data_IF_132454013084
#
_entry.id   IF_132454013084
#
_cell.length_a   1.000
_cell.length_b   1.000
_cell.length_c   1.000
_cell.angle_alpha   90.00
_cell.angle_beta   90.00
_cell.angle_gamma   90.00
#
_symmetry.space_group_name_H-M   'P 1'
#
loop_
_entity.id
_entity.type
_entity.pdbx_description
1 polymer ?
#
# COMPACT_ATOMS: atom_id res chain seq x y z
N UNK A 1 -35.27 39.70 16.89
CA UNK A 1 -34.67 40.98 15.83
C UNK A 1 -34.15 39.61 14.54
N UNK A 2 -35.22 40.16 13.94
CA UNK A 2 -34.64 39.38 12.27
C UNK A 2 -33.37 39.70 11.57
N UNK A 3 -32.57 39.06 11.29
CA UNK A 3 -31.46 39.10 10.27
C UNK A 3 -32.09 38.48 8.70
N UNK A 4 -32.30 38.94 7.66
CA UNK A 4 -32.57 38.65 6.50
C UNK A 4 -31.17 37.74 5.40
N UNK A 5 -32.10 36.83 4.91
CA UNK A 5 -30.90 36.36 3.54
C UNK A 5 -29.56 37.48 3.02
N UNK A 6 -28.38 36.64 2.63
CA UNK A 6 -27.79 37.38 1.77
C UNK A 6 -27.88 36.43 0.60
N UNK A 7 -27.92 37.67 -0.68
CA UNK A 7 -28.14 37.17 -1.80
C UNK A 7 -27.45 36.10 -2.40
N UNK A 8 -27.21 35.44 -3.29
CA UNK A 8 -26.16 34.68 -4.24
C UNK A 8 -26.63 35.26 -5.67
N UNK A 9 -25.51 35.42 -6.09
CA UNK A 9 -25.45 35.84 -7.65
C UNK A 9 -24.08 36.56 -8.35
N UNK A 10 -23.21 36.05 -8.73
CA UNK A 10 -22.95 36.40 -10.08
C UNK A 10 -21.86 35.42 -10.67
N UNK A 11 -22.53 34.87 -12.08
CA UNK A 11 -21.95 34.01 -12.93
C UNK A 11 -20.44 34.64 -13.46
N UNK A 12 -19.21 34.34 -13.41
CA UNK A 12 -18.04 33.96 -13.67
C UNK A 12 -18.26 33.97 -15.52
N UNK A 13 -18.05 34.56 -16.60
CA UNK A 13 -18.12 34.37 -17.94
C UNK A 13 -16.52 34.66 -18.03
N UNK A 14 -16.01 33.93 -18.91
CA UNK A 14 -14.84 34.37 -20.05
C UNK A 14 -14.52 34.80 -20.59
N UNK A 15 -13.76 36.45 -20.56
CA UNK A 15 -13.89 36.84 -21.75
C UNK A 15 -12.55 35.80 -22.91
N UNK A 16 -13.35 36.48 -24.24
CA UNK A 16 -12.29 36.23 -25.48
C UNK A 16 -11.64 36.93 -25.89
N UNK A 17 -10.15 36.24 -25.91
CA UNK A 17 -9.07 37.35 -26.66
C UNK A 17 -8.83 36.52 -27.69
N UNK A 18 -9.23 37.39 -28.76
CA UNK A 18 -9.15 37.09 -30.02
C UNK A 18 -7.17 37.01 -30.44
N UNK A 19 -6.77 36.22 -30.66
CA UNK A 19 -5.15 36.72 -31.55
C UNK A 19 -4.90 36.12 -32.53
N UNK A 20 -4.70 37.23 -33.36
CA UNK A 20 -4.32 37.10 -34.69
C UNK A 20 -3.84 36.10 -35.36
N UNK A 21 -4.31 35.68 -36.59
CA UNK A 21 -3.63 34.59 -37.71
C UNK A 21 -2.30 35.31 -38.30
N UNK A 22 -0.87 34.60 -38.05
CA UNK A 22 -0.27 35.31 -38.83
C UNK A 22 0.09 33.49 -39.90
N UNK A 23 -0.34 33.91 -41.27
CA UNK A 23 -0.11 33.20 -42.12
C UNK A 23 1.66 33.44 -42.57
N UNK A 24 2.37 32.26 -42.66
CA UNK A 24 3.28 31.97 -43.13
C UNK A 24 3.92 31.16 -44.18
N UNK A 25 4.08 31.30 -45.57
CA UNK A 25 3.64 30.72 -46.56
C UNK A 25 4.99 29.54 -46.75
N UNK A 26 5.10 28.93 -47.90
CA UNK A 26 6.07 27.78 -47.84
C UNK A 26 7.31 28.58 -49.13
N UNK A 27 8.29 28.20 -48.44
CA UNK A 27 9.41 28.35 -49.81
C UNK A 27 10.46 27.13 -49.43
N UNK A 28 10.15 26.29 -50.24
CA UNK A 28 11.87 25.59 -50.28
C UNK A 28 11.45 24.15 -51.38
N UNK A 29 11.08 24.12 -52.56
CA UNK A 29 11.36 23.46 -53.21
C UNK A 29 12.60 23.86 -54.27
N UNK A 30 13.60 23.53 -54.25
CA UNK A 30 14.80 23.24 -54.73
C UNK A 30 16.36 22.68 -54.36
N UNK A 31 16.68 21.45 -54.17
CA UNK A 31 17.38 20.84 -54.28
C UNK A 31 17.36 19.24 -54.38
N UNK A 32 17.32 18.78 -55.68
CA UNK A 32 17.02 17.01 -55.55
C UNK A 32 16.99 17.13 -57.09
N UNK A 33 17.99 17.34 -58.12
CA UNK A 33 17.86 17.17 -59.15
C UNK A 33 19.56 17.32 -59.63
N UNK A 34 20.93 16.19 -59.81
CA UNK A 34 21.80 16.17 -59.91
C UNK A 34 22.66 14.82 -59.71
N UNK A 35 22.29 13.67 -59.71
CA UNK A 35 22.97 12.82 -60.45
C UNK A 35 22.84 11.29 -60.65
N UNK A 36 22.27 11.25 -62.27
CA UNK A 36 21.87 10.68 -63.15
C UNK A 36 22.60 11.31 -64.33
N UNK A 37 23.89 10.85 -64.38
CA UNK A 37 24.06 10.17 -65.94
C UNK A 37 26.11 9.73 -65.75
N UNK A 38 26.42 8.34 -65.67
CA UNK A 38 27.52 8.46 -66.01
C UNK A 38 27.59 6.81 -65.90
N UNK A 39 27.20 5.97 -66.49
CA UNK A 39 27.90 4.67 -66.94
C UNK A 39 26.79 4.27 -67.92
N UNK A 40 27.13 4.43 -69.21
CA UNK A 40 27.04 3.89 -70.67
C UNK A 40 28.15 3.81 -71.33
N UNK A 41 28.83 2.95 -71.00
CA UNK A 41 29.41 2.58 -72.42
C UNK A 41 30.73 1.45 -71.97
N UNK A 42 30.34 0.53 -72.76
CA UNK A 42 31.81 -1.04 -73.01
C UNK A 42 31.38 -1.74 -71.85
N UNK A 43 30.59 -2.83 -72.67
CA UNK A 43 30.46 -4.45 -72.74
C UNK A 43 29.97 -5.07 -73.94
N UNK A 44 30.08 -4.82 -75.10
CA UNK A 44 30.11 -5.80 -75.91
C UNK A 44 30.79 -7.09 -76.14
N UNK A 45 29.96 -8.08 -76.23
CA UNK A 45 30.38 -9.76 -76.66
C UNK A 45 31.25 -10.75 -75.48
N UNK A 46 30.73 -11.87 -75.38
CA UNK A 46 30.61 -12.59 -75.49
C UNK A 46 30.25 -13.95 -74.80
N UNK A 47 29.64 -14.64 -75.43
CA UNK A 47 28.32 -15.81 -75.28
C UNK A 47 28.62 -16.53 -74.55
N UNK A 48 27.51 -17.49 -73.12
CA UNK A 48 27.85 -18.45 -72.52
C UNK A 48 27.10 -18.32 -71.49
N UNK A 49 25.77 -19.11 -72.18
CA UNK A 49 24.28 -19.33 -71.36
C UNK A 49 24.59 -20.18 -69.92
N UNK A 50 24.52 -19.70 -68.81
CA UNK A 50 24.27 -19.97 -67.44
C UNK A 50 23.05 -19.32 -67.21
N UNK A 51 22.05 -20.64 -66.20
CA UNK A 51 21.11 -19.68 -66.23
C UNK A 51 21.36 -19.00 -64.25
N UNK A 52 21.28 -17.58 -64.92
CA UNK A 52 21.10 -16.45 -63.67
C UNK A 52 19.71 -16.91 -63.05
N UNK A 53 20.07 -17.86 -62.19
CA UNK A 53 19.10 -17.57 -60.44
C UNK A 53 18.80 -16.67 -60.28
N UNK A 54 17.45 -15.74 -60.32
CA UNK A 54 17.19 -14.78 -59.84
C UNK A 54 17.23 -14.69 -58.05
N UNK A 55 18.41 -14.50 -57.88
CA UNK A 55 18.69 -14.12 -56.34
C UNK A 55 17.24 -12.51 -55.63
N UNK A 56 17.26 -11.91 -56.39
CA UNK A 56 16.20 -11.42 -55.97
C UNK A 56 14.92 -11.58 -55.69
N UNK A 57 14.56 -12.31 -56.19
CA UNK A 57 12.98 -13.01 -55.91
C UNK A 57 13.14 -14.52 -54.75
N UNK A 58 14.36 -14.73 -54.80
CA UNK A 58 14.88 -15.72 -53.50
C UNK A 58 14.77 -14.78 -52.39
N UNK A 59 15.26 -13.55 -52.30
CA UNK A 59 15.54 -12.77 -51.09
C UNK A 59 13.95 -12.26 -50.73
N UNK A 60 13.15 -11.98 -51.31
CA UNK A 60 11.87 -11.20 -51.30
C UNK A 60 11.26 -12.47 -50.64
N UNK A 61 11.04 -13.78 -51.54
CA UNK A 61 10.16 -15.02 -50.88
C UNK A 61 10.42 -15.07 -49.54
N UNK A 62 12.16 -15.32 -49.08
CA UNK A 62 12.43 -15.60 -47.65
C UNK A 62 11.92 -13.89 -46.57
N UNK A 63 11.88 -12.85 -47.29
CA UNK A 63 11.59 -12.08 -46.10
C UNK A 63 10.27 -12.10 -45.88
N UNK A 64 9.12 -12.45 -46.98
CA UNK A 64 7.84 -12.55 -47.06
C UNK A 64 7.37 -13.72 -45.86
N UNK A 65 8.29 -14.83 -46.20
CA UNK A 65 8.29 -15.73 -44.96
C UNK A 65 8.85 -15.94 -43.54
N UNK A 66 9.44 -14.97 -43.55
CA UNK A 66 10.28 -14.81 -42.90
C UNK A 66 8.84 -13.56 -41.25
N UNK A 67 8.63 -12.83 -42.35
CA UNK A 67 7.57 -11.84 -41.73
C UNK A 67 6.12 -12.75 -41.46
N UNK A 68 5.49 -13.35 -42.25
CA UNK A 68 4.78 -14.08 -41.77
C UNK A 68 5.15 -15.24 -40.74
N UNK A 69 6.22 -15.52 -40.85
CA UNK A 69 6.76 -16.75 -39.53
C UNK A 69 6.48 -15.98 -38.04
N UNK A 70 7.03 -14.81 -38.16
CA UNK A 70 6.55 -13.61 -37.01
C UNK A 70 5.90 -13.08 -36.69
N UNK A 71 4.71 -12.98 -37.75
CA UNK A 71 3.12 -12.35 -37.31
C UNK A 71 2.86 -13.61 -36.77
N UNK A 72 2.70 -14.86 -37.48
CA UNK A 72 2.16 -16.24 -36.63
C UNK A 72 2.62 -16.36 -35.19
N UNK A 73 3.96 -16.23 -35.20
CA UNK A 73 4.87 -16.47 -33.70
C UNK A 73 4.37 -15.23 -32.76
N UNK A 74 3.62 -14.34 -33.23
CA UNK A 74 3.79 -13.03 -32.82
C UNK A 74 2.09 -12.78 -31.87
N UNK A 75 1.28 -13.71 -33.18
CA UNK A 75 -0.12 -14.18 -32.93
C UNK A 75 -0.05 -15.45 -32.01
N UNK A 76 0.45 -16.47 -32.05
CA UNK A 76 0.31 -17.67 -30.96
C UNK A 76 0.64 -17.26 -29.75
N UNK A 77 1.96 -15.88 -29.59
CA UNK A 77 2.40 -15.88 -28.20
C UNK A 77 1.13 -14.88 -27.55
N UNK A 78 0.46 -14.27 -28.22
CA UNK A 78 -0.46 -13.46 -27.90
C UNK A 78 -2.01 -14.52 -27.36
N UNK A 79 -2.52 -15.51 -27.57
CA UNK A 79 -3.21 -16.45 -27.60
C UNK A 79 -2.72 -17.62 -26.52
N UNK A 80 -0.93 -17.65 -26.02
CA UNK A 80 -0.88 -18.19 -25.02
C UNK A 80 -0.37 -17.63 -23.94
N UNK A 81 -0.82 -16.52 -23.99
CA UNK A 81 -0.46 -15.37 -22.78
C UNK A 81 -0.83 -15.73 -21.41
N UNK A 82 -2.16 -15.73 -21.52
CA UNK A 82 -2.96 -15.84 -20.40
C UNK A 82 -3.52 -16.97 -19.37
N UNK A 83 -3.06 -18.15 -19.55
CA UNK A 83 -2.76 -19.37 -19.02
C UNK A 83 -1.95 -19.73 -17.31
N UNK A 84 -2.56 -18.73 -16.29
CA UNK A 84 -2.73 -19.05 -15.39
C UNK A 84 -4.22 -19.91 -15.12
N UNK A 85 -4.52 -21.10 -14.09
CA UNK A 85 -5.52 -21.87 -14.03
C UNK A 85 -6.63 -20.50 -13.92
N UNK A 86 -7.75 -20.49 -14.38
CA UNK A 86 -8.85 -19.15 -14.19
C UNK A 86 -9.05 -19.00 -12.71
N UNK A 87 -9.09 -17.81 -12.43
CA UNK A 87 -9.45 -17.70 -10.88
C UNK A 87 -11.03 -18.21 -10.77
N UNK A 88 -11.52 -18.62 -9.78
CA UNK A 88 -12.96 -18.74 -9.82
C UNK A 88 -13.26 -17.88 -8.62
N UNK A 89 -14.17 -16.55 -9.17
CA UNK A 89 -14.73 -16.08 -8.25
C UNK A 89 -16.09 -16.18 -7.11
N UNK A 90 -16.18 -15.78 -6.54
CA UNK A 90 -17.32 -16.14 -5.56
C UNK A 90 -18.95 -15.83 -6.53
N UNK A 91 -19.77 -16.43 -6.54
CA UNK A 91 -21.34 -15.71 -7.42
C UNK A 91 -21.49 -14.43 -6.29
N UNK A 92 -22.10 -13.81 -7.04
CA UNK A 92 -22.88 -12.34 -6.05
C UNK A 92 -23.42 -12.98 -5.10
N UNK A 93 -24.12 -13.91 -5.15
CA UNK A 93 -24.98 -13.93 -3.74
C UNK A 93 -24.31 -15.24 -2.72
N UNK A 94 -23.73 -15.69 -3.14
CA UNK A 94 -22.37 -16.27 -1.66
C UNK A 94 -21.28 -14.71 -1.69
N UNK A 95 -21.05 -14.28 -2.38
CA UNK A 95 -19.57 -13.44 -2.24
C UNK A 95 -19.48 -12.77 -0.57
N UNK A 96 -20.54 -12.61 0.36
CA UNK A 96 -21.10 -11.83 1.39
C UNK A 96 -20.58 -12.98 2.66
N UNK A 97 -20.63 -14.62 2.36
CA UNK A 97 -21.01 -15.58 2.85
C UNK A 97 -19.49 -16.49 3.23
N UNK A 98 -18.88 -16.31 1.60
CA UNK A 98 -17.75 -16.99 1.68
C UNK A 98 -16.51 -16.94 2.47
N UNK A 99 -15.69 -18.22 3.32
CA UNK A 99 -14.87 -18.00 4.19
C UNK A 99 -13.94 -18.78 3.87
N UNK A 100 -12.25 -18.53 4.92
CA UNK A 100 -11.18 -19.20 4.59
C UNK A 100 -11.44 -20.87 4.93
N UNK A 101 -11.04 -22.23 3.85
CA UNK A 101 -11.45 -23.11 4.44
C UNK A 101 -10.66 -23.75 5.90
N UNK A 102 -11.47 -23.75 7.00
CA UNK A 102 -11.52 -24.24 8.32
C UNK A 102 -11.23 -23.36 9.34
N UNK A 103 -11.76 -22.44 8.79
CA UNK A 103 -11.62 -20.92 9.50
C UNK A 103 -13.53 -20.78 9.94
N UNK A 104 -13.68 -20.13 10.63
CA UNK A 104 -15.48 -19.59 11.59
C UNK A 104 -15.25 -18.26 10.77
N UNK A 105 -16.78 -17.79 10.30
CA UNK A 105 -16.64 -16.85 9.94
C UNK A 105 -16.21 -15.28 10.22
N UNK A 106 -16.28 -15.59 11.86
CA UNK A 106 -15.78 -14.46 12.55
C UNK A 106 -14.69 -14.15 12.31
N UNK A 107 -13.65 -15.13 11.74
CA UNK A 107 -11.99 -14.85 11.25
C UNK A 107 -12.13 -13.58 10.41
N UNK A 108 -12.65 -13.08 10.29
CA UNK A 108 -13.25 -11.64 9.46
C UNK A 108 -14.41 -11.46 9.43
N UNK A 109 -14.19 -9.83 9.10
CA UNK A 109 -15.47 -8.61 8.76
C UNK A 109 -15.25 -7.88 7.43
N UNK A 110 -16.74 -7.32 6.71
CA UNK A 110 -15.92 -6.60 6.36
C UNK A 110 -16.20 -5.20 6.91
N UNK A 111 -15.26 -3.98 6.63
CA UNK A 111 -15.63 -2.99 7.47
C UNK A 111 -17.39 -2.12 7.66
N UNK A 112 -17.61 -2.28 6.20
CA UNK A 112 -19.77 -2.25 6.11
C UNK A 112 -20.34 -2.67 6.47
N UNK A 113 -20.00 -3.83 7.14
CA UNK A 113 -20.96 -5.05 7.68
C UNK A 113 -21.20 -4.67 9.08
N UNK A 114 -22.20 -3.48 9.23
CA UNK A 114 -22.14 -3.37 10.74
C UNK A 114 -22.59 -4.58 11.69
N UNK A 115 -23.84 -5.57 11.08
CA UNK A 115 -24.19 -6.60 11.93
C UNK A 115 -22.99 -7.60 12.22
N UNK A 116 -22.12 -8.23 11.17
CA UNK A 116 -21.09 -8.97 12.10
C UNK A 116 -20.29 -8.56 12.69
N UNK A 117 -19.83 -7.25 12.63
CA UNK A 117 -19.23 -6.62 13.65
C UNK A 117 -19.98 -6.36 15.13
N UNK A 118 -21.24 -5.98 15.09
CA UNK A 118 -21.68 -6.20 16.58
C UNK A 118 -22.02 -7.77 16.82
N UNK A 119 -22.48 -8.52 16.00
CA UNK A 119 -22.36 -9.99 16.75
C UNK A 119 -20.67 -10.17 16.97
N UNK A 120 -19.52 -9.81 16.89
CA UNK A 120 -18.44 -10.36 16.63
C UNK A 120 -17.63 -8.96 18.32
N UNK A 121 -18.15 -8.18 17.67
CA UNK A 121 -17.26 -7.09 18.86
C UNK A 121 -17.78 -7.18 20.04
N UNK A 122 -18.78 -7.40 20.38
CA UNK A 122 -19.50 -7.13 22.06
C UNK A 122 -18.19 -8.84 22.67
N UNK A 123 -18.44 -9.40 22.20
CA UNK A 123 -17.35 -10.56 22.55
C UNK A 123 -15.39 -10.36 22.95
N UNK A 124 -15.46 -9.53 21.80
CA UNK A 124 -14.55 -9.11 22.15
C UNK A 124 -13.92 -8.18 22.60
N UNK A 125 -14.72 -7.40 22.72
CA UNK A 125 -14.56 -6.01 23.34
C UNK A 125 -14.43 -6.30 25.03
N UNK A 126 -15.46 -7.29 25.49
CA UNK A 126 -15.21 -7.91 26.48
C UNK A 126 -14.25 -8.43 26.94
N UNK A 127 -13.61 -9.28 26.00
CA UNK A 127 -12.12 -10.16 26.49
C UNK A 127 -11.10 -8.92 26.69
N UNK A 128 -10.92 -7.74 25.59
CA UNK A 128 -10.06 -6.78 26.05
C UNK A 128 -10.50 -5.87 27.09
N UNK A 129 -11.29 -5.70 27.77
CA UNK A 129 -11.22 -5.15 29.04
C UNK A 129 -10.85 -6.18 30.37
N UNK A 130 -11.39 -7.20 30.10
CA UNK A 130 -10.87 -8.06 31.22
C UNK A 130 -9.32 -8.14 30.88
N UNK A 131 -8.93 -8.15 29.83
CA UNK A 131 -7.19 -8.41 29.63
C UNK A 131 -6.57 -6.89 30.05
N UNK A 132 -7.24 -5.70 30.29
CA UNK A 132 -6.70 -4.56 30.75
C UNK A 132 -6.79 -4.34 32.70
N UNK A 133 -7.20 -5.72 32.78
CA UNK A 133 -7.34 -6.00 34.39
C UNK A 133 -7.79 -4.33 35.41
N UNK A 134 -8.68 -3.63 35.00
CA UNK A 134 -9.46 -2.54 35.26
C UNK A 134 -8.92 -0.87 34.97
N UNK A 135 -7.51 -1.35 34.16
CA UNK A 135 -7.00 -0.16 33.82
C UNK A 135 -7.28 0.01 32.33
N UNK A 136 -6.93 1.35 32.17
CA UNK A 136 -6.90 1.82 30.51
C UNK A 136 -6.70 0.84 29.35
N UNK A 137 -8.01 1.14 28.19
CA UNK A 137 -7.08 -0.02 27.41
C UNK A 137 -6.16 1.21 26.17
N UNK A 138 -5.66 0.21 26.03
CA UNK A 138 -4.11 0.85 25.22
C UNK A 138 -4.16 0.29 23.61
N UNK A 139 -4.85 0.82 22.83
CA UNK A 139 -4.89 0.65 21.45
C UNK A 139 -3.65 1.38 20.58
N UNK A 140 -3.25 0.49 19.28
CA UNK A 140 -2.15 1.21 18.46
C UNK A 140 -3.04 0.79 16.86
N UNK A 141 -2.56 1.54 16.33
CA UNK A 141 -3.10 1.86 14.65
C UNK A 141 -1.84 2.27 14.34
N UNK A 142 -1.43 1.28 13.19
CA UNK A 142 -0.77 1.22 13.04
C UNK A 142 -0.52 1.62 10.71
N UNK A 143 -0.15 2.65 10.23
CA UNK A 143 -0.75 2.83 9.06
C UNK A 143 0.39 2.11 8.15
N UNK A 144 -0.30 2.19 6.77
CA UNK A 144 0.75 2.03 5.62
C UNK A 144 1.50 3.11 5.56
N UNK A 145 2.29 2.80 4.66
CA UNK A 145 3.71 4.09 4.15
C UNK A 145 4.95 2.81 3.71
N UNK A 146 4.79 1.84 3.34
CA UNK A 146 6.03 0.77 2.42
C UNK A 146 7.68 1.22 3.55
N UNK A 147 8.59 1.74 2.56
CA UNK A 147 9.59 1.76 3.33
C UNK A 147 9.78 2.92 4.55
N UNK A 148 8.34 3.52 4.83
CA UNK A 148 8.24 4.72 6.10
C UNK A 148 8.09 3.55 7.09
N UNK A 149 7.79 2.63 6.86
CA UNK A 149 7.82 1.79 8.54
C UNK A 149 9.27 1.37 9.17
N UNK A 150 9.74 1.73 8.95
CA UNK A 150 11.35 1.76 9.64
C UNK A 150 11.19 3.01 10.55
N UNK A 151 10.25 4.48 10.26
CA UNK A 151 10.00 5.06 11.26
C UNK A 151 9.07 4.99 12.37
N UNK A 152 8.27 3.96 12.58
CA UNK A 152 7.08 3.52 13.19
C UNK A 152 8.16 2.56 14.17
N UNK A 153 8.54 1.44 13.41
CA UNK A 153 9.46 0.31 13.91
C UNK A 153 10.10 0.82 14.97
N UNK A 154 11.11 1.83 14.66
CA UNK A 154 11.92 2.39 15.15
C UNK A 154 11.91 2.86 16.44
N UNK A 155 10.02 3.90 16.11
CA UNK A 155 10.02 4.79 17.41
C UNK A 155 9.21 3.89 18.49
N UNK A 156 8.53 2.47 17.97
CA UNK A 156 8.60 1.58 19.03
C UNK A 156 9.61 1.26 19.59
N UNK A 157 10.62 0.55 19.32
CA UNK A 157 11.60 0.25 19.79
C UNK A 157 12.56 1.54 20.63
N UNK A 158 12.54 2.73 20.13
CA UNK A 158 13.04 3.96 20.91
C UNK A 158 11.83 3.99 22.34
N UNK A 159 10.66 3.72 21.83
CA UNK A 159 9.83 3.72 23.79
C UNK A 159 10.31 2.52 24.36
N UNK A 160 10.79 1.45 24.10
CA UNK A 160 10.92 0.59 24.66
C UNK A 160 12.24 0.54 25.40
N UNK A 161 13.28 1.21 24.98
CA UNK A 161 14.29 1.69 25.20
C UNK A 161 14.68 2.54 26.20
N UNK A 162 13.08 3.52 26.30
CA UNK A 162 12.89 4.70 26.97
C UNK A 162 12.36 3.68 28.34
N UNK A 163 11.09 2.18 28.42
CA UNK A 163 10.97 1.76 29.24
C UNK A 163 9.30 2.64 29.58
N UNK A 164 8.54 3.53 28.49
CA UNK A 164 7.57 3.75 28.65
C UNK A 164 6.20 3.07 27.70
N UNK A 165 6.71 2.52 26.99
CA UNK A 165 6.12 1.50 25.74
C UNK A 165 5.32 0.98 26.85
N UNK A 166 3.35 1.29 26.57
CA UNK A 166 2.50 0.29 26.84
C UNK A 166 2.39 -0.87 26.28
N UNK A 167 1.51 -1.67 27.13
CA UNK A 167 1.43 -3.14 26.91
C UNK A 167 0.13 -2.34 25.48
N UNK A 168 0.01 -2.56 24.52
CA UNK A 168 -1.40 -2.28 23.54
C UNK A 168 -2.09 -3.63 23.62
N UNK A 169 -3.39 -3.47 24.17
CA UNK A 169 -4.52 -4.63 24.31
C UNK A 169 -5.66 -4.49 22.95
N UNK A 170 -5.09 -3.89 21.36
CA UNK A 170 -5.74 -3.53 20.85
C UNK A 170 -4.39 -3.07 19.57
N UNK A 171 -4.11 -3.75 19.19
CA UNK A 171 -3.05 -3.35 17.85
C UNK A 171 -3.46 -4.16 16.19
N UNK A 172 -3.50 -2.58 15.70
CA UNK A 172 -4.09 -2.34 14.19
C UNK A 172 -3.48 -2.09 13.37
N UNK A 173 -2.93 -2.95 12.41
CA UNK A 173 -2.08 -2.76 11.12
C UNK A 173 -2.64 -2.74 9.45
N UNK A 174 -1.93 -1.56 8.48
CA UNK A 174 -2.42 -2.14 7.15
C UNK A 174 -1.11 -2.35 6.54
N UNK A 175 -0.80 -2.18 5.62
CA UNK A 175 0.63 -2.64 4.74
C UNK A 175 1.86 -2.69 5.77
N UNK A 176 2.88 -2.00 5.55
CA UNK A 176 3.69 -1.78 6.44
C UNK A 176 3.47 -2.07 7.91
N UNK A 177 2.65 -1.31 8.28
CA UNK A 177 1.57 -1.15 9.76
C UNK A 177 1.47 -2.68 10.33
N UNK A 178 0.69 -3.36 9.23
CA UNK A 178 0.51 -4.98 9.08
C UNK A 178 1.47 -5.80 9.38
N UNK A 179 2.97 -5.80 8.58
CA UNK A 179 3.88 -6.32 9.24
C UNK A 179 4.79 -5.94 10.13
N UNK A 180 4.54 -4.62 10.85
CA UNK A 180 5.26 -4.58 12.41
C UNK A 180 4.15 -4.85 13.21
N UNK A 181 2.42 -4.85 13.49
CA UNK A 181 1.51 -5.42 14.00
C UNK A 181 1.83 -6.73 14.87
N UNK A 182 2.41 -7.91 14.42
CA UNK A 182 2.76 -9.07 15.16
C UNK A 182 3.77 -9.33 16.41
N UNK A 183 4.89 -8.39 15.30
CA UNK A 183 6.15 -7.99 17.03
C UNK A 183 5.55 -7.26 17.96
N UNK A 184 5.02 -6.09 17.24
CA UNK A 184 4.55 -5.05 18.70
C UNK A 184 3.44 -5.36 19.49
N UNK A 185 2.61 -6.60 18.80
CA UNK A 185 1.03 -7.54 20.03
C UNK A 185 2.24 -7.90 20.83
N UNK A 186 3.09 -8.93 21.10
CA UNK A 186 4.05 -9.25 21.16
C UNK A 186 5.17 -9.08 22.23
N UNK A 187 5.42 -7.60 22.23
CA UNK A 187 6.16 -6.77 22.84
C UNK A 187 6.96 -6.72 23.00
N UNK A 188 8.15 -6.53 23.74
CA UNK A 188 9.68 -6.01 23.57
C UNK A 188 10.53 -6.98 23.11
N UNK A 189 10.28 -8.35 23.45
CA UNK A 189 11.16 -9.23 23.21
C UNK A 189 11.28 -9.84 22.14
N UNK A 190 10.57 -8.90 21.11
CA UNK A 190 10.35 -9.03 19.70
C UNK A 190 10.82 -7.75 19.42
N UNK A 191 11.49 -6.57 19.70
CA UNK A 191 11.97 -6.02 18.95
C UNK A 191 13.12 -6.32 18.67
N UNK A 192 14.63 -7.25 19.00
CA UNK A 192 15.40 -7.53 17.77
C UNK A 192 14.91 -7.72 16.07
N UNK A 193 13.80 -8.15 16.33
CA UNK A 193 12.82 -8.89 15.09
C UNK A 193 12.61 -8.37 13.96
N UNK A 194 12.02 -7.26 15.25
CA UNK A 194 11.50 -6.10 14.48
C UNK A 194 12.47 -4.97 13.45
N UNK A 195 13.43 -5.30 14.83
CA UNK A 195 15.07 -4.02 13.81
C UNK A 195 15.42 -4.85 12.88
N UNK A 196 15.86 -6.13 13.08
CA UNK A 196 16.22 -7.12 11.55
C UNK A 196 15.34 -6.88 10.13
N UNK A 197 13.70 -6.56 10.45
CA UNK A 197 12.82 -6.92 9.47
C UNK A 197 12.61 -5.48 8.99
N UNK A 198 13.31 -4.12 9.84
CA UNK A 198 12.93 -2.92 8.87
C UNK A 198 14.17 -2.08 9.47
N UNK A 199 15.21 -2.40 9.37
CA UNK A 199 16.28 -2.21 9.38
C UNK A 199 17.11 -1.99 8.03
N UNK A 200 16.41 -2.07 7.01
CA UNK A 200 16.81 -2.33 5.35
C UNK A 200 17.21 -3.05 4.99
N UNK A 201 18.30 -3.98 5.60
CA UNK A 201 18.97 -4.97 5.37
C UNK A 201 18.39 -6.39 4.56
N UNK A 202 17.10 -6.89 5.05
CA UNK A 202 16.25 -7.88 4.64
C UNK A 202 15.39 -7.07 3.62
N UNK A 203 15.37 -5.94 3.14
CA UNK A 203 14.50 -5.49 2.35
C UNK A 203 14.74 -4.96 1.07
N UNK A 204 16.76 -5.01 0.75
CA UNK A 204 17.10 -4.54 -0.14
C UNK A 204 16.97 -5.62 -1.79
N UNK A 205 16.05 -6.20 -1.80
CA UNK A 205 15.85 -7.00 -3.04
C UNK A 205 14.44 -7.39 -2.70
N UNK A 206 13.61 -6.68 -1.90
CA UNK A 206 12.03 -6.86 -2.25
C UNK A 206 12.03 -6.12 -3.85
N UNK A 207 11.84 -5.28 -4.36
CA UNK A 207 11.57 -4.96 -5.55
C UNK A 207 12.47 -5.61 -6.64
N UNK A 208 12.39 -6.57 -6.72
CA UNK A 208 12.98 -7.60 -8.40
C UNK A 208 11.55 -7.21 -9.45
N UNK A 209 12.42 -7.03 -10.13
CA UNK A 209 11.36 -6.69 -11.55
C UNK A 209 11.10 -7.75 -12.29
N UNK A 210 10.17 -7.79 -12.85
CA UNK A 210 9.28 -8.96 -13.73
C UNK A 210 10.01 -8.76 -15.14
N UNK A 211 10.94 -8.39 -15.88
CA UNK A 211 11.27 -7.81 -17.34
C UNK A 211 10.07 -7.76 -17.97
N UNK A 212 9.97 -7.95 -19.24
CA UNK A 212 8.65 -8.08 -20.03
C UNK A 212 7.17 -8.86 -19.29
N UNK A 213 7.57 -9.49 -18.78
CA UNK A 213 6.23 -10.54 -17.91
C UNK A 213 5.24 -9.60 -17.26
N UNK A 214 5.91 -8.13 -17.27
CA UNK A 214 4.30 -7.23 -16.54
C UNK A 214 3.66 -7.02 -17.41
N UNK A 215 3.71 -6.87 -18.54
CA UNK A 215 3.03 -6.81 -20.08
C UNK A 215 1.51 -7.61 -19.61
N UNK A 216 1.43 -8.75 -19.55
CA UNK A 216 0.48 -9.96 -19.16
C UNK A 216 0.82 -10.73 -17.27
N UNK A 217 0.73 -9.91 -16.97
CA UNK A 217 0.57 -10.62 -15.26
C UNK A 217 0.28 -8.74 -14.35
N UNK A 218 -0.59 -8.70 -13.62
CA UNK A 218 -0.37 -7.81 -12.41
C UNK A 218 0.99 -7.60 -12.09
N UNK A 219 1.43 -5.92 -11.67
CA UNK A 219 2.31 -5.85 -10.76
C UNK A 219 3.71 -5.82 -11.51
N UNK A 220 4.24 -4.17 -11.56
CA UNK A 220 5.84 -4.31 -11.78
C UNK A 220 6.89 -5.18 -11.14
N UNK A 221 6.67 -5.84 -10.23
CA UNK A 221 7.38 -6.17 -9.31
C UNK A 221 7.13 -7.78 -8.84
N UNK A 222 8.03 -9.06 -8.49
CA UNK A 222 7.60 -9.98 -7.89
C UNK A 222 7.09 -9.86 -6.47
N UNK A 223 6.62 -10.80 -6.21
CA UNK A 223 5.99 -10.83 -4.93
C UNK A 223 6.50 -11.82 -4.32
N UNK A 224 7.48 -13.27 -4.84
CA UNK A 224 8.12 -13.78 -4.34
C UNK A 224 9.05 -13.32 -3.15
N UNK A 225 9.98 -12.24 -2.90
CA UNK A 225 10.39 -11.74 -1.96
C UNK A 225 9.96 -11.36 -0.89
N UNK A 226 8.86 -10.77 -1.40
CA UNK A 226 7.85 -10.22 0.34
C UNK A 226 7.51 -11.62 0.90
N UNK A 227 6.75 -12.39 0.30
CA UNK A 227 7.09 -13.71 0.41
C UNK A 227 7.69 -14.45 1.60
N UNK A 228 9.08 -13.94 1.08
CA UNK A 228 10.23 -14.83 1.37
C UNK A 228 10.73 -14.05 2.69
N UNK A 229 10.10 -12.32 2.91
CA UNK A 229 10.20 -12.07 4.07
C UNK A 229 9.45 -12.57 5.44
N UNK A 230 8.30 -12.41 4.96
CA UNK A 230 7.36 -12.94 5.84
C UNK A 230 7.65 -14.16 6.21
N UNK A 231 7.70 -15.17 5.61
CA UNK A 231 8.05 -16.57 6.00
C UNK A 231 8.98 -16.49 6.82
N UNK A 232 9.96 -15.63 6.84
CA UNK A 232 11.56 -15.35 7.80
C UNK A 232 10.47 -15.37 8.88
N UNK A 233 9.71 -14.47 9.24
CA UNK A 233 9.84 -14.15 10.41
C UNK A 233 8.23 -14.52 10.96
N UNK A 234 7.11 -14.42 10.37
CA UNK A 234 6.14 -16.04 10.55
C UNK A 234 6.05 -16.74 11.04
N UNK A 235 6.82 -17.08 12.16
CA UNK A 235 7.43 -18.62 12.75
C UNK A 235 6.04 -19.73 13.89
N UNK A 236 6.32 -20.43 14.08
CA UNK A 236 5.18 -21.39 14.53
C UNK A 236 5.35 -20.63 16.09
N UNK A 237 6.83 -20.64 16.46
CA UNK A 237 6.75 -19.47 17.87
C UNK A 237 5.79 -18.28 17.95
N UNK A 238 6.18 -17.67 17.18
CA UNK A 238 5.58 -16.11 16.78
C UNK A 238 3.47 -16.69 16.97
N UNK A 239 3.13 -17.40 15.93
CA UNK A 239 1.62 -17.87 15.90
C UNK A 239 1.29 -18.36 17.54
N UNK A 240 2.21 -19.17 18.10
CA UNK A 240 1.38 -19.69 19.44
C UNK A 240 1.54 -18.46 20.17
N UNK A 241 2.94 -17.65 20.40
CA UNK A 241 2.44 -16.72 21.21
C UNK A 241 1.62 -15.51 20.74
N UNK A 242 1.11 -15.42 19.44
CA UNK A 242 -0.02 -14.46 19.07
C UNK A 242 -1.70 -14.66 19.74
N UNK A 243 -1.76 -16.40 19.70
CA UNK A 243 -2.53 -17.46 20.27
C UNK A 243 -2.53 -16.81 21.60
N UNK A 244 -1.94 -16.88 21.87
CA UNK A 244 -1.70 -17.07 23.73
C UNK A 244 -2.25 -15.90 24.37
N UNK A 245 -1.28 -14.83 23.45
CA UNK A 245 -1.65 -13.10 23.76
C UNK A 245 -3.45 -13.11 23.33
N UNK A 246 -4.20 -13.55 22.68
CA UNK A 246 -5.58 -13.40 21.98
C UNK A 246 -6.69 -14.14 22.69
N UNK A 247 -5.77 -15.51 23.32
CA UNK A 247 -6.63 -16.00 24.85
C UNK A 247 -7.01 -15.01 25.95
N UNK A 248 -5.79 -13.99 26.22
CA UNK A 248 -5.95 -13.18 27.22
C UNK A 248 -6.99 -12.08 27.21
N UNK A 249 -7.38 -12.09 25.74
CA UNK A 249 -8.56 -10.79 25.33
C UNK A 249 -8.34 -10.38 24.86
N UNK A 250 -6.84 -10.31 24.57
CA UNK A 250 -5.64 -9.18 23.53
C UNK A 250 -5.96 -9.51 21.94
N UNK A 251 -6.36 -8.40 21.02
CA UNK A 251 -6.45 -8.24 19.48
C UNK A 251 -5.86 -7.87 18.99
N UNK A 252 -5.39 -8.58 17.74
CA UNK A 252 -4.47 -7.84 16.30
C UNK A 252 -5.40 -8.05 15.34
N UNK A 253 -5.57 -7.11 14.82
CA UNK A 253 -6.26 -6.98 13.43
C UNK A 253 -5.06 -6.29 12.44
N UNK A 254 -5.60 -6.57 11.01
CA UNK A 254 -5.34 -6.44 9.42
C UNK A 254 -5.51 -6.58 9.11
N UNK A 255 -6.15 -5.23 8.13
CA UNK A 255 -6.43 -4.57 7.22
C UNK A 255 -5.96 -5.35 5.75
N UNK A 256 -7.06 -5.52 5.21
CA UNK A 256 -6.89 -5.93 3.22
C UNK A 256 -8.06 -5.16 2.54
N UNK A 257 -7.82 -4.97 1.16
CA UNK A 257 -8.97 -4.47 0.35
C UNK A 257 -9.15 -5.85 -0.67
N UNK A 258 -10.17 -6.26 -0.40
CA UNK A 258 -10.69 -6.83 -1.57
C UNK A 258 -11.68 -6.41 -2.81
N UNK A 259 -10.77 -6.88 -3.95
CA UNK A 259 -10.86 -6.06 -5.04
C UNK A 259 -12.28 -6.39 -5.71
N UNK A 260 -12.88 -7.15 -5.72
CA UNK A 260 -13.80 -7.71 -6.44
C UNK A 260 -15.01 -6.71 -5.44
N UNK A 261 -15.07 -6.80 -3.94
CA UNK A 261 -16.12 -6.13 -3.57
C UNK A 261 -15.58 -4.68 -3.19
N UNK A 262 -14.45 -4.49 -3.56
CA UNK A 262 -14.10 -2.69 -3.21
C UNK A 262 -13.74 -2.32 -2.07
N UNK A 263 -13.73 -3.17 -1.03
CA UNK A 263 -14.24 -3.13 0.39
C UNK A 263 -13.28 -3.27 1.43
N UNK A 264 -13.33 -2.87 2.19
CA UNK A 264 -11.94 -3.29 3.72
C UNK A 264 -12.27 -4.46 4.17
N UNK A 265 -11.38 -5.57 3.79
CA UNK A 265 -11.95 -6.79 5.14
C UNK A 265 -10.78 -6.52 6.15
N UNK A 266 -11.40 -6.95 7.57
CA UNK A 266 -10.77 -6.93 8.83
C UNK A 266 -10.48 -8.13 8.91
N UNK A 267 -9.39 -8.61 9.42
CA UNK A 267 -8.45 -9.79 9.62
C UNK A 267 -8.60 -9.76 11.13
N UNK A 268 -9.07 -10.79 12.11
CA UNK A 268 -8.48 -11.36 13.54
C UNK A 268 -7.57 -12.34 13.39
N UNK A 269 -6.39 -11.52 13.24
CA UNK A 269 -5.08 -12.30 13.01
C UNK A 269 -4.69 -13.23 14.68
N UNK A 270 -5.27 -12.71 15.59
CA UNK A 270 -4.79 -13.92 16.95
C UNK A 270 -6.10 -15.16 16.77
N UNK A 271 -7.02 -15.01 15.65
CA UNK A 271 -8.06 -16.01 15.07
C UNK A 271 -7.12 -17.05 14.53
N UNK A 272 -6.77 -16.46 13.13
CA UNK A 272 -5.80 -17.53 12.65
C UNK A 272 -5.02 -18.03 13.31
N UNK A 273 -4.06 -17.18 14.01
CA UNK A 273 -2.94 -17.75 14.63
C UNK A 273 -3.57 -18.97 15.62
N UNK A 274 -4.82 -18.92 16.28
CA UNK A 274 -4.76 -20.15 17.16
C UNK A 274 -5.58 -20.98 16.62
N UNK A 275 -5.81 -21.08 15.27
CA UNK A 275 -6.23 -22.23 14.39
C UNK A 275 -5.04 -22.79 14.17
N UNK A 276 -3.33 -22.11 14.19
CA UNK A 276 -2.01 -23.18 14.57
C UNK A 276 -2.30 -24.56 12.51
N UNK A 277 -1.49 -24.76 12.58
CA UNK A 277 -0.87 -25.86 12.10
C UNK A 277 -0.13 -25.16 10.52
N UNK A 278 -0.17 -25.80 9.47
CA UNK A 278 0.24 -24.73 8.05
C UNK A 278 -1.21 -24.10 7.68
N UNK A 279 -2.21 -24.49 7.93
CA UNK A 279 -3.45 -23.94 7.35
C UNK A 279 -3.53 -22.85 7.91
N UNK A 280 -3.52 -22.10 9.45
CA UNK A 280 -3.38 -21.08 9.98
C UNK A 280 -1.45 -20.21 9.94
N UNK A 281 -0.86 -20.93 9.46
CA UNK A 281 0.38 -20.19 8.92
C UNK A 281 -0.06 -19.60 7.66
N UNK A 282 -0.35 -20.52 6.94
CA UNK A 282 -0.67 -20.16 5.32
C UNK A 282 -1.45 -18.64 5.25
N UNK A 283 -2.67 -18.83 5.75
CA UNK A 283 -3.11 -17.71 6.12
C UNK A 283 -3.43 -16.66 6.80
N UNK A 284 -2.32 -16.59 7.73
CA UNK A 284 -1.07 -15.52 8.54
C UNK A 284 -0.68 -14.57 7.79
N UNK A 285 0.34 -15.69 6.77
CA UNK A 285 1.22 -14.99 6.02
C UNK A 285 0.14 -14.43 4.66
N UNK A 286 -1.00 -15.12 4.27
CA UNK A 286 -1.29 -14.46 2.63
C UNK A 286 -1.94 -13.31 3.40
N UNK A 287 -2.56 -12.93 4.25
CA UNK A 287 -2.95 -11.82 4.91
C UNK A 287 -1.76 -10.47 5.13
N UNK A 288 -1.05 -10.88 5.71
CA UNK A 288 0.29 -10.15 5.51
C UNK A 288 0.58 -9.69 3.94
N UNK A 289 1.10 -10.67 3.33
CA UNK A 289 1.24 -10.30 2.02
C UNK A 289 0.14 -9.24 1.27
N UNK A 290 -0.68 -10.01 1.83
CA UNK A 290 -1.86 -8.92 0.71
C UNK A 290 -2.14 -8.03 1.40
N UNK A 291 -2.04 -7.53 2.46
CA UNK A 291 -1.98 -5.95 3.28
C UNK A 291 -0.70 -5.06 2.92
N UNK A 292 0.27 -5.68 2.35
CA UNK A 292 1.56 -5.00 2.02
C UNK A 292 1.61 -5.10 0.41
N UNK A 293 0.72 -5.52 -0.71
CA UNK A 293 0.59 -5.82 -2.08
C UNK A 293 -0.12 -4.44 -2.47
N UNK A 294 0.50 -3.53 -2.52
CA UNK A 294 1.04 -2.04 -2.97
C UNK A 294 0.08 -2.39 -4.62
N UNK A 295 -1.07 -1.96 -5.22
CA UNK A 295 -1.70 -2.10 -6.67
C UNK A 295 -0.69 -1.56 -7.83
N UNK A 296 -0.41 -2.40 -8.28
CA UNK A 296 0.65 -2.11 -9.81
C UNK A 296 1.92 -2.23 -9.07
N UNK A 297 2.20 -1.89 -8.03
CA UNK A 297 3.66 -2.57 -7.79
C UNK A 297 3.70 -3.82 -7.38
N UNK A 298 3.24 -4.41 -6.53
CA UNK A 298 3.32 -6.26 -6.70
C UNK A 298 1.39 -6.96 -6.93
N UNK A 299 1.81 -7.68 -7.37
CA UNK A 299 0.25 -8.96 -7.60
C UNK A 299 -0.39 -8.76 -6.60
N UNK A 300 -1.78 -9.04 -7.00
CA UNK A 300 -2.54 -9.11 -5.62
C UNK A 300 -2.18 -10.67 -5.04
N UNK A 301 -2.41 -10.96 -4.03
CA UNK A 301 -2.99 -11.75 -3.18
C UNK A 301 -4.31 -13.34 -3.60
N UNK A 302 -4.16 -14.01 -3.82
CA UNK A 302 -6.11 -15.16 -4.01
C UNK A 302 -5.61 -15.56 -2.57
N UNK A 303 -6.68 -15.32 -2.23
CA UNK A 303 -7.14 -15.94 -0.71
C UNK A 303 -8.51 -16.98 -1.53
N UNK A 304 -7.76 -18.64 -1.14
CA UNK A 304 -8.97 -19.45 -1.12
C UNK A 304 -10.02 -19.18 0.09
N UNK A 305 -11.24 -19.49 -0.83
CA UNK A 305 -12.64 -19.70 0.16
C UNK A 305 -13.72 -20.92 -0.14
N UNK A 306 -14.30 -20.74 0.69
CA UNK A 306 -15.66 -21.78 0.74
C UNK A 306 -16.78 -21.27 0.62
N UNK A 307 -17.92 -21.89 0.26
CA UNK A 307 -19.30 -21.66 0.39
C UNK A 307 -20.04 -22.80 -0.72
N UNK A 308 -20.91 -22.95 0.41
CA UNK A 308 -21.88 -23.95 -0.23
C UNK A 308 -20.91 -25.28 -0.94
N UNK A 309 -20.74 -25.60 -0.30
CA UNK A 309 -19.36 -26.87 -0.45
C UNK A 309 -18.38 -26.81 -1.89
N UNK A 310 -18.30 -25.51 -2.25
CA UNK A 310 -17.56 -25.26 -3.49
C UNK A 310 -16.56 -24.70 -3.19
N UNK A 311 -15.22 -24.31 -3.86
CA UNK A 311 -14.26 -24.10 -3.39
C UNK A 311 -14.23 -22.49 -4.10
N UNK A 312 -13.60 -21.19 -3.60
CA UNK A 312 -13.84 -20.00 -4.82
C UNK A 312 -12.65 -19.12 -4.74
N UNK A 313 -11.88 -18.00 -5.36
CA UNK A 313 -11.11 -17.08 -5.38
C UNK A 313 -10.98 -15.64 -4.70
N UNK A 314 -11.07 -15.16 -3.51
CA UNK A 314 -11.01 -13.60 -3.52
C UNK A 314 -9.34 -12.96 -4.09
N UNK A 315 -9.79 -11.99 -4.70
CA UNK A 315 -8.41 -11.23 -4.58
C UNK A 315 -8.49 -9.97 -3.61
N UNK A 316 -7.30 -9.89 -3.11
CA UNK A 316 -7.37 -9.16 -1.99
C UNK A 316 -5.29 -8.24 -2.50
N UNK A 317 -5.79 -6.89 -2.32
CA UNK A 317 -4.19 -5.97 -1.93
C UNK A 317 -4.22 -5.29 -0.92
N UNK A 318 -3.28 -4.46 -1.06
CA UNK A 318 -2.94 -3.41 0.30
C UNK A 318 -3.73 -3.00 0.56
N UNK A 319 -4.12 -2.97 2.23
CA UNK A 319 -5.36 -2.00 3.07
C UNK A 319 -5.51 -0.72 2.71
N UNK A 320 -4.16 -0.40 2.95
CA UNK A 320 -4.01 1.45 2.16
C UNK A 320 -4.49 1.72 0.86
N UNK A 321 -5.15 1.08 0.09
CA UNK A 321 -6.21 1.54 -0.94
C UNK A 321 -7.59 1.70 -0.60
N UNK A 322 -7.97 1.53 0.33
CA UNK A 322 -9.34 2.01 1.41
C UNK A 322 -8.78 2.70 2.64
N UNK A 323 -7.93 2.20 3.27
CA UNK A 323 -8.13 2.40 4.68
C UNK A 323 -6.68 2.61 5.20
N UNK A 324 -6.26 3.62 5.62
CA UNK A 324 -4.74 4.43 5.66
C UNK A 324 -4.48 3.90 6.96
N UNK A 325 -5.21 3.36 8.04
CA UNK A 325 -5.09 2.83 9.26
C UNK A 325 -6.78 2.88 9.74
N UNK A 326 -6.85 2.34 10.90
CA UNK A 326 -8.14 2.04 11.41
C UNK A 326 -7.83 1.78 12.82
N UNK A 327 -8.49 2.26 13.62
CA UNK A 327 -9.23 1.95 14.97
C UNK A 327 -11.01 1.83 14.80
N UNK A 328 -11.42 1.95 16.16
CA UNK A 328 -13.10 1.59 15.85
C UNK A 328 -13.49 2.76 15.47
N UNK A 329 -13.20 3.59 14.73
CA UNK A 329 -14.03 5.51 14.46
C UNK A 329 -15.08 4.94 13.35
N UNK A 330 -14.62 4.09 12.36
CA UNK A 330 -15.67 3.91 11.23
C UNK A 330 -17.25 3.43 11.68
N UNK A 331 -16.49 1.85 12.38
CA UNK A 331 -17.63 1.03 13.42
C UNK A 331 -18.75 1.95 14.00
N UNK A 332 -17.73 2.78 14.96
CA UNK A 332 -18.47 3.54 15.90
C UNK A 332 -19.80 4.71 15.22
N UNK A 333 -19.43 4.98 14.11
CA UNK A 333 -20.54 5.15 13.30
C UNK A 333 -21.74 4.46 12.93
N UNK A 334 -21.68 3.46 12.92
CA UNK A 334 -22.42 2.16 12.80
C UNK A 334 -22.70 1.48 13.82
N UNK A 335 -22.31 1.57 15.22
CA UNK A 335 -23.08 0.89 16.49
C UNK A 335 -22.29 1.54 17.74
N UNK A 336 -22.23 3.22 18.02
CA UNK A 336 -21.51 3.73 19.28
C UNK A 336 -21.64 2.46 20.34
N UNK A 337 -22.68 2.06 20.80
CA UNK A 337 -22.84 1.53 22.24
C UNK A 337 -22.60 0.51 22.07
N UNK A 338 -21.81 -0.27 20.83
CA UNK A 338 -20.77 -1.44 21.08
C UNK A 338 -19.88 -0.84 21.58
N UNK A 339 -19.36 0.06 21.50
CA UNK A 339 -17.93 0.44 21.94
C UNK A 339 -17.39 1.18 23.06
N UNK A 340 -18.97 1.12 23.67
CA UNK A 340 -18.77 1.48 25.68
C UNK A 340 -17.42 0.94 26.13
N UNK A 341 -17.36 -0.07 25.88
CA UNK A 341 -16.34 -1.17 26.71
C UNK A 341 -14.47 -0.20 26.24
N UNK A 342 -14.36 0.73 25.39
CA UNK A 342 -13.52 1.35 24.90
C UNK A 342 -13.72 2.99 25.49
N UNK A 343 -14.55 3.43 26.10
CA UNK A 343 -14.62 4.61 26.51
C UNK A 343 -13.06 4.59 27.68
N UNK A 344 -12.65 6.30 27.68
CA UNK A 344 -11.49 6.42 28.41
C UNK A 344 -10.18 5.44 27.77
N UNK A 345 -9.93 5.13 26.65
CA UNK A 345 -9.34 4.30 25.97
C UNK A 345 -7.92 5.25 25.72
N UNK A 346 -6.64 4.69 25.74
CA UNK A 346 -5.45 5.35 25.04
C UNK A 346 -5.22 4.98 23.52
N UNK A 347 -5.04 5.99 22.59
CA UNK A 347 -5.21 5.74 21.87
C UNK A 347 -3.78 5.97 20.92
N UNK A 348 -2.96 5.43 20.34
CA UNK A 348 -1.92 5.86 19.74
C UNK A 348 -2.11 5.62 17.84
N UNK A 349 -1.51 6.35 17.50
CA UNK A 349 -1.59 6.26 15.86
C UNK A 349 -0.45 6.59 15.30
N UNK A 350 0.60 5.45 14.70
CA UNK A 350 1.59 5.65 14.12
C UNK A 350 1.79 5.76 12.53
N UNK A 351 1.80 6.78 12.09
CA UNK A 351 1.47 7.12 10.41
C UNK A 351 3.54 7.33 10.40
N UNK A 352 3.61 6.21 9.44
CA UNK A 352 4.17 5.21 8.55
C UNK A 352 4.76 6.19 7.33
N UNK A 353 4.74 7.70 7.05
CA UNK A 353 4.75 8.32 6.17
C UNK A 353 4.58 9.88 6.46
N UNK A 354 4.51 11.17 5.45
CA UNK A 354 4.39 12.21 5.75
C UNK A 354 3.20 12.63 5.59
N UNK A 355 2.46 13.48 6.44
CA UNK A 355 1.58 14.08 5.80
C UNK A 355 1.62 15.80 5.43
N UNK A 356 2.38 15.95 5.01
CA UNK A 356 2.65 17.19 4.07
C UNK A 356 4.04 16.51 3.42
N UNK A 357 4.55 17.18 1.73
CA UNK A 357 5.58 17.27 1.25
C UNK A 357 5.98 18.46 0.44
N UNK A 358 6.93 18.98 0.52
CA UNK A 358 7.73 19.83 -0.59
C UNK A 358 7.13 19.81 -2.02
N UNK A 359 6.64 20.43 -3.09
CA UNK A 359 6.85 20.32 -4.16
C UNK A 359 8.11 19.76 -4.74
N UNK A 360 7.04 18.30 -5.34
CA UNK A 360 8.70 17.72 -6.47
C UNK A 360 8.15 17.21 -8.02
N UNK A 361 9.46 17.86 -8.64
CA UNK A 361 9.26 17.19 -9.90
C UNK A 361 8.95 15.52 -10.26
N UNK A 362 8.07 15.13 -10.84
CA UNK A 362 7.66 13.87 -10.89
C UNK A 362 8.13 13.40 -12.76
N UNK A 363 9.30 11.79 -12.34
CA UNK A 363 9.21 11.78 -13.83
C UNK A 363 8.34 11.46 -14.49
N UNK A 364 7.76 10.98 -15.84
CA UNK A 364 7.58 10.74 -16.73
C UNK A 364 7.59 9.15 -17.12
N UNK A 365 7.38 8.47 -16.06
CA UNK A 365 7.28 7.37 -15.99
C UNK A 365 6.33 6.42 -15.60
N UNK A 366 5.54 5.76 -15.81
CA UNK A 366 4.24 5.02 -15.80
C UNK A 366 4.51 4.14 -14.21
N UNK A 367 5.43 3.89 -13.66
CA UNK A 367 5.86 3.49 -11.98
C UNK A 367 6.36 4.85 -11.29
N UNK A 368 6.47 5.81 -11.82
CA UNK A 368 7.06 6.97 -11.28
C UNK A 368 5.46 7.67 -10.64
N UNK A 369 4.73 7.82 -11.75
CA UNK A 369 3.43 8.24 -11.52
C UNK A 369 2.19 7.64 -10.99
N UNK A 370 2.40 5.96 -11.35
CA UNK A 370 1.34 5.50 -9.99
C UNK A 370 1.71 5.52 -8.81
N UNK A 371 3.32 5.16 -8.72
CA UNK A 371 3.94 5.46 -7.13
C UNK A 371 3.66 6.91 -6.05
N UNK A 372 3.59 7.73 -7.29
CA UNK A 372 3.44 9.50 -6.52
C UNK A 372 2.22 9.42 -6.52
N UNK A 373 1.18 8.92 -7.70
CA UNK A 373 -0.45 9.37 -6.93
C UNK A 373 -1.22 8.31 -6.15
N UNK A 374 -0.35 6.71 -5.99
CA UNK A 374 -0.81 6.14 -4.16
C UNK A 374 -0.11 7.56 -3.40
N UNK A 375 1.14 7.83 -3.45
CA UNK A 375 1.46 8.02 -1.96
C UNK A 375 0.79 9.32 -1.59
N UNK A 376 0.31 9.87 -2.35
CA UNK A 376 -0.35 11.44 -2.40
C UNK A 376 -2.00 10.92 -2.30
N UNK A 377 -2.96 9.88 -2.88
CA UNK A 377 -4.22 9.80 -2.17
C UNK A 377 -3.64 8.88 -0.88
N UNK A 378 -2.95 8.30 -0.21
CA UNK A 378 -2.68 7.47 1.01
C UNK A 378 -1.86 8.95 2.19
N UNK A 379 -1.95 10.01 1.61
CA UNK A 379 -1.50 11.15 2.49
C UNK A 379 -2.86 12.13 2.72
N UNK A 380 -3.69 11.60 1.72
CA UNK A 380 -4.85 12.62 1.93
C UNK A 380 -5.79 12.29 2.69
N UNK A 381 -5.98 10.55 2.11
CA UNK A 381 -6.77 9.68 3.38
C UNK A 381 -6.32 9.67 4.48
N UNK A 382 -5.22 9.59 4.87
CA UNK A 382 -4.49 9.50 6.09
C UNK A 382 -5.18 10.87 6.79
N UNK A 383 -4.81 12.23 6.41
CA UNK A 383 -5.15 13.23 6.93
C UNK A 383 -6.51 13.41 7.17
N UNK A 384 -7.52 13.05 6.82
CA UNK A 384 -8.98 12.35 6.27
C UNK A 384 -8.92 11.70 8.12
N UNK A 385 -8.30 10.65 7.66
CA UNK A 385 -8.57 9.91 9.03
C UNK A 385 -8.21 9.38 10.24
N UNK A 386 -7.17 10.76 10.25
CA UNK A 386 -6.88 11.34 11.34
C UNK A 386 -7.62 12.55 12.34
N UNK A 387 -8.34 13.34 11.68
CA UNK A 387 -9.42 13.65 11.87
C UNK A 387 -10.93 13.24 12.00
N UNK A 388 -10.69 12.77 11.35
CA UNK A 388 -11.89 11.81 12.11
C UNK A 388 -11.73 10.63 13.29
N UNK A 389 -10.08 10.37 13.19
CA UNK A 389 -10.14 9.40 14.77
C UNK A 389 -10.22 10.28 16.18
N UNK A 390 -9.46 11.65 15.27
CA UNK A 390 -9.31 12.44 16.75
C UNK A 390 -10.55 13.29 17.26
N UNK A 391 -11.98 12.93 16.38
CA UNK A 391 -12.97 13.31 17.01
C UNK A 391 -14.12 12.30 17.51
N UNK A 392 -13.56 11.32 17.39
CA UNK A 392 -14.38 9.85 17.62
C UNK A 392 -13.61 9.45 19.23
N UNK A 393 -12.13 9.98 19.21
CA UNK A 393 -11.67 9.98 20.69
C UNK A 393 -11.94 10.89 21.57
N UNK A 394 -12.19 12.03 21.22
CA UNK A 394 -13.36 13.32 21.85
C UNK A 394 -14.57 12.44 22.07
N UNK A 395 -15.56 12.60 21.43
CA UNK A 395 -16.50 11.80 21.58
C UNK A 395 -16.37 10.43 22.51
N UNK A 396 -15.65 9.83 22.24
CA UNK A 396 -15.60 8.84 23.49
C UNK A 396 -14.69 8.91 24.78
N UNK A 397 -14.20 10.11 24.96
CA UNK A 397 -13.46 10.86 25.83
C UNK A 397 -12.06 9.82 26.01
N UNK A 398 -11.35 9.50 24.60
CA UNK A 398 -9.93 8.54 24.75
C UNK A 398 -8.64 9.69 25.27
N UNK A 399 -7.71 9.57 25.62
CA UNK A 399 -6.60 10.17 25.45
C UNK A 399 -6.12 9.96 23.82
N UNK A 400 -5.49 10.95 22.80
CA UNK A 400 -5.10 10.67 21.44
C UNK A 400 -3.96 11.33 21.14
N UNK A 401 -3.08 10.05 20.72
CA UNK A 401 -1.51 10.16 20.71
C UNK A 401 -1.37 10.01 18.97
N UNK A 402 -0.48 10.78 18.32
CA UNK A 402 0.08 10.46 17.07
C UNK A 402 1.50 10.86 16.18
N UNK A 403 1.81 10.16 15.82
CA UNK A 403 2.96 10.79 15.44
C UNK A 403 3.25 9.99 13.55
N UNK A 404 3.94 11.11 12.97
CA UNK A 404 4.17 10.35 11.79
C UNK A 404 5.76 11.22 11.67
N UNK A 405 6.01 11.11 9.83
CA UNK A 405 7.43 11.45 8.92
C UNK A 405 7.13 13.05 9.16
N UNK A 406 7.69 13.79 9.67
CA UNK A 406 7.91 15.16 9.55
C UNK A 406 8.42 15.68 8.17
N UNK A 407 8.02 16.87 7.40
CA UNK A 407 8.35 17.24 6.01
C UNK A 407 9.95 17.55 5.81
N UNK A 408 10.41 18.07 6.87
CA UNK A 408 11.56 18.23 7.25
C UNK A 408 12.68 17.40 7.78
N UNK A 409 12.11 15.95 8.32
CA UNK A 409 12.76 14.68 7.27
C UNK A 409 13.29 14.77 5.85
N UNK A 410 14.06 13.82 5.47
CA UNK A 410 14.45 13.55 4.32
C UNK A 410 13.80 12.24 4.14
N UNK A 411 12.86 12.38 3.84
CA UNK A 411 11.98 10.94 3.63
C UNK A 411 12.03 10.56 1.96
N UNK A 412 13.06 9.04 1.83
CA UNK A 412 13.11 8.79 0.20
C UNK A 412 12.06 8.44 -0.67
N UNK A 413 10.36 8.50 0.40
CA UNK A 413 9.45 7.59 -0.09
C UNK A 413 9.35 6.07 -0.09
N UNK A 414 7.94 5.61 -0.18
CA UNK A 414 7.38 4.31 0.27
C UNK A 414 7.80 2.84 -0.31
N UNK A 415 8.47 3.63 -1.91
CA UNK A 415 9.06 2.36 -2.67
C UNK A 415 10.56 2.40 -2.42
N UNK A 416 11.53 3.15 -1.31
CA UNK A 416 13.20 3.30 -1.37
C UNK A 416 13.14 2.07 0.29
N UNK A 417 13.01 0.76 -0.31
CA UNK A 417 13.64 -0.16 0.68
C UNK A 417 15.70 -0.32 0.72
N UNK A 418 15.87 -0.02 0.61
CA UNK A 418 17.54 0.40 1.08
C UNK A 418 18.10 0.58 2.54
N UNK A 419 18.83 0.02 2.66
CA UNK A 419 19.45 -0.04 3.58
C UNK A 419 20.19 1.41 4.32
N UNK A 420 20.79 1.97 3.24
CA UNK A 420 20.91 3.42 3.47
C UNK A 420 20.28 4.58 3.42
N UNK A 421 18.68 3.88 2.95
CA UNK A 421 17.53 4.99 3.56
C UNK A 421 16.66 4.53 4.33
N UNK A 422 16.52 3.03 4.95
CA UNK A 422 15.67 3.05 6.13
C UNK A 422 16.38 2.95 7.03
N UNK A 423 17.72 2.54 7.62
CA UNK A 423 18.47 2.24 8.89
C UNK A 423 18.69 4.04 9.22
N UNK A 424 18.83 4.64 8.70
CA UNK A 424 18.78 5.96 9.14
C UNK A 424 17.13 6.54 9.64
N UNK A 425 16.20 6.31 9.14
CA UNK A 425 15.12 6.49 9.17
C UNK A 425 14.47 5.94 10.51
N UNK A 426 15.05 4.50 10.78
CA UNK A 426 14.88 3.63 11.57
C UNK A 426 15.24 4.08 13.41
N UNK A 427 16.83 4.58 13.02
CA UNK A 427 17.71 5.30 13.93
C UNK A 427 16.69 6.67 14.57
N UNK A 428 16.36 7.20 13.57
CA UNK A 428 15.10 8.75 13.69
C UNK A 428 14.07 8.61 14.62
N UNK A 429 13.69 7.29 14.15
CA UNK A 429 12.60 7.38 15.15
C UNK A 429 12.64 6.33 16.63
N UNK A 430 13.67 5.78 16.26
CA UNK A 430 14.66 5.44 17.79
C UNK A 430 14.56 6.58 18.81
N UNK A 431 15.17 7.60 17.97
CA UNK A 431 16.16 8.83 19.18
C UNK A 431 15.04 9.57 19.37
N UNK A 432 13.84 10.20 18.66
CA UNK A 432 12.90 10.53 18.59
C UNK A 432 12.01 10.28 19.86
N UNK A 433 11.60 8.83 20.24
CA UNK A 433 11.29 8.29 21.24
C UNK A 433 12.05 8.45 22.31
N UNK A 434 13.42 8.23 22.23
CA UNK A 434 13.94 7.94 23.21
C UNK A 434 14.09 9.46 24.17
N UNK A 435 14.06 10.31 23.39
CA UNK A 435 14.02 11.97 23.49
C UNK A 435 12.49 12.75 24.42
N UNK A 436 11.56 11.68 24.17
CA UNK A 436 9.80 11.72 24.30
C UNK A 436 9.06 12.92 23.47
N UNK A 437 10.49 13.02 22.26
CA UNK A 437 9.71 13.75 21.46
C UNK A 437 9.07 13.41 20.28
N UNK A 438 8.46 12.20 20.17
CA UNK A 438 7.34 11.74 19.58
C UNK A 438 6.36 11.62 18.80
N UNK A 439 5.51 12.59 19.93
CA UNK A 439 3.75 12.75 19.72
C UNK A 439 4.05 13.84 19.48
N UNK A 440 2.64 14.19 18.55
CA UNK A 440 2.25 15.77 17.94
C UNK A 440 0.85 15.63 18.17
N UNK A 441 0.55 16.86 18.18
CA UNK A 441 -0.91 17.18 17.59
C UNK A 441 -1.62 17.48 16.50
N UNK A 442 -2.81 17.90 16.09
CA UNK A 442 -3.48 17.92 14.83
C UNK A 442 -3.01 19.18 14.91
N UNK A 443 -3.10 20.19 15.32
CA UNK A 443 -2.61 21.41 14.97
C UNK A 443 -1.02 21.47 14.32
N UNK A 444 -0.68 21.01 15.17
CA UNK A 444 1.19 21.26 14.39
C UNK A 444 1.46 20.90 13.03
N UNK A 445 0.32 19.28 12.88
CA UNK A 445 0.57 18.48 11.62
C UNK A 445 -0.13 19.42 10.48
N UNK A 446 -1.24 20.27 10.73
CA UNK A 446 -1.99 21.56 9.48
C UNK A 446 -0.80 22.24 9.61
N UNK A 447 -0.19 23.15 10.92
CA UNK A 447 0.33 23.96 10.39
C UNK A 447 1.91 23.57 9.61
N UNK A 448 2.12 22.95 9.76
CA UNK A 448 3.63 21.59 8.96
C UNK A 448 2.46 21.78 7.61
N UNK A 449 1.37 21.27 7.43
CA UNK A 449 0.81 21.44 6.12
C UNK A 449 1.10 22.87 4.95
N UNK A 450 0.49 23.54 6.40
CA UNK A 450 0.34 25.27 5.20
C UNK A 450 1.51 25.31 4.91
N UNK A 451 2.54 25.48 6.06
CA UNK A 451 3.96 25.53 5.28
C UNK A 451 4.70 25.26 3.96
N UNK A 452 4.38 23.51 3.85
CA UNK A 452 4.99 22.95 3.41
C UNK A 452 4.43 23.35 1.93
N UNK A 453 3.45 24.18 1.69
CA UNK A 453 2.89 25.00 0.16
C UNK A 453 3.55 26.11 0.04
N UNK A 454 4.07 26.62 0.72
CA UNK A 454 5.13 28.05 0.42
C UNK A 454 6.61 27.97 1.00
N UNK A 455 6.70 27.04 1.94
CA UNK A 455 8.65 27.04 2.38
C UNK A 455 9.58 26.31 1.12
N UNK A 456 10.46 26.74 1.04
CA UNK A 456 11.67 26.12 0.57
C UNK A 456 12.17 25.19 0.86
N UNK A 457 12.24 23.74 0.72
CA UNK A 457 12.83 22.70 1.26
C UNK A 457 13.78 22.80 2.53
N UNK A 458 13.64 22.60 3.59
CA UNK A 458 15.08 22.53 4.58
C UNK A 458 14.74 21.18 5.26
N UNK A 459 16.07 20.93 5.57
CA UNK A 459 15.94 19.22 6.28
C UNK A 459 16.36 19.56 7.23
N UNK A 460 15.90 19.33 8.59
CA UNK A 460 17.11 19.90 9.86
C UNK A 460 16.91 17.78 11.11
N UNK A 461 16.17 17.08 10.34
CA UNK A 461 15.82 16.30 11.47
C UNK A 461 15.46 16.32 12.84
N UNK A 462 14.70 17.56 12.76
CA UNK A 462 14.05 17.89 14.27
C UNK A 462 12.44 16.81 14.29
N UNK A 463 12.67 16.11 15.09
CA UNK A 463 11.11 15.23 15.64
C UNK A 463 10.36 15.82 15.55
N UNK A 464 8.52 15.19 15.52
CA UNK A 464 7.59 15.54 15.23
C UNK A 464 6.58 16.24 16.53
N UNK A 465 7.39 17.12 17.56
CA UNK A 465 7.45 17.63 18.47
C UNK A 465 6.20 18.60 18.39
N UNK A 466 5.05 18.39 19.21
CA UNK A 466 4.09 19.76 19.51
C UNK A 466 4.90 20.38 20.69
N UNK A 467 5.14 21.89 20.36
CA UNK A 467 5.22 21.97 21.71
C UNK A 467 4.57 21.54 22.71
N UNK A 468 5.01 20.81 23.82
CA UNK A 468 3.92 20.77 25.23
C UNK A 468 4.14 22.31 25.88
N UNK A 469 3.17 22.78 25.76
CA UNK A 469 2.30 23.89 26.79
C UNK A 469 1.42 22.96 27.85
#
# INVERSE_FOLDING_TARGET
MARGPIPFGEAYQPERSELAARRATPDSQRKGHRIRAACRSRCNDRGGGEPVIDLAVAWGERRQRLRLLCTVLLGVSLTTGCSGPPRRPAPPALIARVVPPGFAPSVRFLANDRDAFVANAERALRGVRAAAGGGAINILALSGGGAGGAFGAGALVGMTRRGDRPQFHIVTGVSAGALISPFVFLGSEWDPQLQEAFSGRRTEHLLRKRGLAFLFRPGFYKRQPLVDLVNEFVTDRMLREIAAERAKGRLLLVATTDVDKEETVIWDMGAIAARGGQTGRALFRDVLVASASIPGVFPPVIIHVQGDGRSYDEMHVDGGTTVPFFIASEIAQLAPQTLEPLRGAHVFVLVNGQLSTFPQTTRERPIAVLTRSFSAALMHSSRRALDLAVEFAHRQSMSFRFTFIPMNHQFAGALRFKASEMSPLFDYGVRCAARNELWTTLDHALEEAQRAATALPRFDDACPVAGMD
#
